data_IF_563180291746
#
_entry.id   IF_563180291746
#
_cell.length_a   1.000
_cell.length_b   1.000
_cell.length_c   1.000
_cell.angle_alpha   90.00
_cell.angle_beta   90.00
_cell.angle_gamma   90.00
#
_symmetry.space_group_name_H-M   'P 1'
#
loop_
_entity.id
_entity.type
_entity.pdbx_description
1 polymer ?
#
# COMPACT_ATOMS: atom_id res chain seq x y z
N UNK A 1 -13.81 2.54 -8.43
CA UNK A 1 -13.04 2.22 -7.71
C UNK A 1 -11.66 2.14 -8.47
N UNK A 2 -11.38 1.59 -9.78
CA UNK A 2 -10.24 1.85 -10.36
C UNK A 2 -9.13 2.85 -10.22
N UNK A 3 -9.63 4.50 -10.48
CA UNK A 3 -9.04 5.42 -10.27
C UNK A 3 -8.74 5.81 -8.73
N UNK A 4 -9.51 5.15 -7.84
CA UNK A 4 -9.02 5.36 -6.30
C UNK A 4 -8.18 4.35 -5.83
N UNK A 5 -7.96 3.07 -6.65
CA UNK A 5 -6.86 2.04 -6.15
C UNK A 5 -5.44 2.41 -7.09
N UNK A 6 -6.02 3.40 -8.33
CA UNK A 6 -4.11 3.94 -8.92
C UNK A 6 -3.47 4.73 -8.31
N UNK A 7 -4.41 6.01 -8.03
CA UNK A 7 -3.78 6.90 -6.67
C UNK A 7 -3.29 6.52 -5.58
N UNK A 8 -3.62 5.57 -4.73
CA UNK A 8 -3.08 5.23 -3.75
C UNK A 8 -2.24 4.20 -3.52
N UNK A 9 -2.19 3.70 -4.89
CA UNK A 9 -1.43 1.98 -5.57
C UNK A 9 -0.47 1.93 -6.38
N UNK A 10 -0.49 3.49 -7.51
CA UNK A 10 0.30 3.37 -8.41
C UNK A 10 1.17 4.65 -8.42
N UNK A 11 2.13 4.36 -9.16
CA UNK A 11 3.33 4.99 -9.08
C UNK A 11 4.25 5.73 -10.15
N UNK A 12 4.77 6.42 -10.50
CA UNK A 12 5.34 6.61 -11.93
C UNK A 12 6.91 5.90 -11.39
N UNK A 13 7.23 5.00 -12.16
CA UNK A 13 8.72 4.65 -12.27
C UNK A 13 9.55 5.31 -13.36
N UNK A 14 10.65 4.83 -14.07
CA UNK A 14 11.49 4.91 -15.00
C UNK A 14 10.93 4.09 -16.36
N UNK A 15 10.17 3.34 -16.35
CA UNK A 15 9.50 2.52 -17.50
C UNK A 15 7.89 2.67 -17.52
N UNK A 16 7.30 3.22 -16.37
CA UNK A 16 5.82 3.43 -16.56
C UNK A 16 5.31 4.23 -15.72
N UNK A 17 4.50 5.42 -16.05
CA UNK A 17 4.32 6.43 -15.60
C UNK A 17 2.77 6.09 -14.93
N UNK A 18 2.61 4.92 -14.91
CA UNK A 18 1.17 4.52 -13.69
C UNK A 18 1.54 3.09 -13.47
N UNK A 19 2.36 2.56 -12.87
CA UNK A 19 3.01 1.50 -12.62
C UNK A 19 1.72 1.02 -11.49
N UNK A 20 1.81 -0.40 -11.43
CA UNK A 20 0.80 -0.68 -10.01
C UNK A 20 1.83 -0.70 -9.23
N UNK A 21 1.73 -0.41 -7.65
CA UNK A 21 2.58 -0.96 -6.85
C UNK A 21 2.34 -1.29 -5.65
N UNK A 22 1.25 -2.54 -6.24
CA UNK A 22 0.58 -2.93 -4.96
C UNK A 22 -0.37 -4.30 -6.42
N UNK A 23 -0.25 -5.79 -5.78
CA UNK A 23 -0.67 -6.57 -6.54
C UNK A 23 -2.36 -6.68 -6.08
N UNK A 24 -3.30 -6.74 -7.12
CA UNK A 24 -4.48 -7.00 -6.84
C UNK A 24 -5.67 -8.04 -7.46
N UNK A 25 -6.47 -9.08 -6.67
CA UNK A 25 -7.25 -9.77 -6.94
C UNK A 25 -8.71 -9.64 -6.45
N UNK A 26 -9.68 -9.62 -7.76
CA UNK A 26 -10.63 -9.26 -7.45
C UNK A 26 -11.68 -10.55 -8.08
N UNK A 27 -11.93 -11.10 -6.74
CA UNK A 27 -13.26 -12.34 -7.25
C UNK A 27 -14.70 -11.84 -7.05
N UNK A 28 -15.10 -12.30 -8.03
CA UNK A 28 -16.24 -12.39 -7.97
C UNK A 28 -17.46 -13.16 -8.11
N UNK A 29 -18.15 -13.17 -7.38
CA UNK A 29 -19.09 -14.45 -7.02
C UNK A 29 -20.46 -14.24 -7.81
N UNK A 30 -20.60 -15.35 -8.37
CA UNK A 30 -22.28 -15.62 -9.25
C UNK A 30 -23.44 -16.54 -8.49
N UNK A 31 -24.23 -16.45 -8.22
CA UNK A 31 -25.57 -16.92 -8.40
C UNK A 31 -25.93 -17.78 -9.09
N UNK A 32 -26.30 -19.21 -9.07
CA UNK A 32 -26.72 -20.20 -9.95
C UNK A 32 -27.47 -19.93 -11.03
N UNK A 33 -28.11 -18.24 -11.15
CA UNK A 33 -28.49 -17.69 -12.30
C UNK A 33 -27.78 -16.56 -13.47
N UNK A 34 -26.39 -16.57 -12.71
CA UNK A 34 -25.51 -15.93 -13.41
C UNK A 34 -25.40 -14.66 -12.67
N UNK A 35 -26.21 -13.92 -11.79
CA UNK A 35 -26.17 -12.77 -11.38
C UNK A 35 -24.91 -12.81 -10.22
N UNK A 36 -24.72 -11.47 -10.23
CA UNK A 36 -23.42 -11.29 -9.22
C UNK A 36 -24.07 -11.13 -7.86
N UNK A 37 -23.38 -11.65 -6.56
CA UNK A 37 -23.82 -11.83 -5.49
C UNK A 37 -23.04 -10.45 -4.81
N UNK A 38 -21.80 -10.96 -4.74
CA UNK A 38 -20.74 -10.15 -4.31
C UNK A 38 -19.45 -10.05 -4.82
N UNK A 39 -18.41 -8.90 -4.52
CA UNK A 39 -17.50 -9.39 -4.86
C UNK A 39 -16.65 -8.77 -3.48
N UNK A 40 -15.17 -9.84 -3.71
CA UNK A 40 -13.79 -9.13 -3.09
C UNK A 40 -13.01 -8.96 -3.01
N UNK A 41 -12.32 -8.12 -3.07
CA UNK A 41 -11.17 -7.33 -3.33
C UNK A 41 -9.98 -7.63 -2.33
N UNK A 42 -9.07 -8.22 -2.88
CA UNK A 42 -7.64 -8.79 -1.92
C UNK A 42 -6.41 -7.99 -2.54
N UNK A 43 -6.02 -7.42 -1.69
CA UNK A 43 -4.18 -6.65 -2.47
C UNK A 43 -3.24 -7.43 -1.46
N UNK A 44 -2.05 -7.72 -2.41
CA UNK A 44 -0.86 -7.92 -1.98
C UNK A 44 -0.03 -7.44 -2.28
N UNK A 45 1.39 -7.50 -1.41
CA UNK A 45 3.05 -6.59 -1.87
C UNK A 45 3.01 -5.67 -2.26
N UNK A 46 1.55 -4.26 -1.30
CA UNK A 46 1.93 -3.55 -1.43
C UNK A 46 3.36 -2.26 -1.27
N UNK A 47 3.94 -1.76 -2.05
CA UNK A 47 5.93 -1.49 -2.15
C UNK A 47 5.45 -0.40 -0.85
N UNK A 48 5.96 -0.38 0.45
CA UNK A 48 4.96 0.19 1.66
C UNK A 48 6.60 1.19 1.34
N UNK A 49 7.99 0.80 0.80
CA UNK A 49 9.03 1.66 0.71
C UNK A 49 9.50 2.79 0.28
N UNK A 50 8.07 2.62 -0.89
CA UNK A 50 8.18 3.76 -1.70
C UNK A 50 7.52 5.10 -1.16
N UNK A 51 6.55 4.83 0.20
CA UNK A 51 6.32 6.12 0.89
C UNK A 51 7.23 6.82 1.39
N UNK A 52 8.59 6.59 1.62
CA UNK A 52 9.36 7.12 2.15
C UNK A 52 11.03 7.13 1.37
N UNK A 53 11.16 6.37 0.43
CA UNK A 53 12.51 6.18 -0.61
C UNK A 53 11.94 7.44 -1.66
N UNK A 54 12.34 8.70 -1.72
CA UNK A 54 12.29 9.48 -2.59
C UNK A 54 14.02 9.34 -3.54
N UNK A 55 13.91 7.98 -4.00
CA UNK A 55 15.33 7.82 -4.99
C UNK A 55 14.75 7.77 -6.68
N UNK A 56 16.03 9.09 -7.44
CA UNK A 56 15.85 9.49 -8.60
C UNK A 56 14.92 9.87 -9.22
N UNK A 57 14.65 8.94 -10.76
CA UNK A 57 13.86 9.63 -11.81
C UNK A 57 12.46 9.11 -10.93
N UNK A 58 12.51 8.40 -9.46
CA UNK A 58 11.07 7.83 -8.66
C UNK A 58 10.03 8.93 -8.57
N UNK A 59 9.29 8.34 -8.55
CA UNK A 59 8.00 9.16 -7.76
C UNK A 59 7.02 8.32 -6.56
N UNK A 60 6.44 9.04 -5.82
CA UNK A 60 5.81 8.19 -4.64
C UNK A 60 4.53 7.68 -5.25
N UNK A 61 3.71 7.71 -4.46
CA UNK A 61 2.29 7.37 -4.48
C UNK A 61 1.60 8.65 -5.35
N UNK A 62 0.59 8.76 -6.14
CA UNK A 62 -0.02 9.68 -7.07
C UNK A 62 -0.97 10.15 -5.75
N UNK A 63 -1.26 9.78 -5.30
CA UNK A 63 -1.98 10.74 -4.15
C UNK A 63 -1.66 11.48 -3.04
N UNK A 64 -0.28 11.42 -2.85
CA UNK A 64 0.61 12.86 -2.53
C UNK A 64 0.50 13.75 -3.82
N UNK A 65 0.42 13.38 -4.83
CA UNK A 65 0.87 14.42 -5.50
C UNK A 65 -0.27 15.29 -5.58
N UNK A 66 -1.57 14.23 -5.41
CA UNK A 66 -3.15 15.29 -5.77
C UNK A 66 -3.03 16.14 -3.97
N UNK A 67 -2.58 15.80 -3.54
CA UNK A 67 -3.13 16.52 -1.89
C UNK A 67 -1.96 17.62 -1.99
N UNK A 68 -0.57 17.59 -2.81
CA UNK A 68 0.33 18.35 -2.79
C UNK A 68 -0.45 19.10 -3.76
N UNK A 69 -1.09 19.49 -4.57
CA UNK A 69 -1.69 19.85 -5.56
C UNK A 69 -3.14 20.94 -5.00
N UNK A 70 -3.28 20.19 -4.03
CA UNK A 70 -5.07 20.69 -3.61
C UNK A 70 -4.51 21.72 -2.73
N UNK A 71 -3.37 21.52 -2.01
CA UNK A 71 -3.01 22.89 -1.06
C UNK A 71 -2.33 24.22 -1.61
N UNK A 72 -1.57 23.39 -2.34
CA UNK A 72 -0.79 24.84 -2.86
C UNK A 72 -1.68 25.61 -4.06
N UNK A 73 -3.18 25.09 -4.33
CA UNK A 73 -3.96 26.05 -4.82
C UNK A 73 -5.23 26.66 -4.09
N UNK A 74 -5.49 28.31 -4.12
CA UNK A 74 -5.59 28.98 -3.29
C UNK A 74 -7.82 27.75 -3.16
N UNK A 75 -8.35 27.24 -2.41
CA UNK A 75 -9.46 26.42 -2.23
C UNK A 75 -10.67 27.54 -1.91
N UNK A 76 -11.63 27.62 -2.92
CA UNK A 76 -12.48 28.90 -2.82
C UNK A 76 -13.62 28.07 -1.78
N UNK A 77 -13.60 26.89 -1.97
CA UNK A 77 -14.60 25.92 -0.83
C UNK A 77 -13.88 24.69 -0.86
N UNK A 78 -13.02 24.32 0.44
CA UNK A 78 -12.63 22.91 0.53
C UNK A 78 -13.65 21.61 0.66
N UNK A 79 -13.29 20.74 -0.06
CA UNK A 79 -14.24 19.43 0.13
C UNK A 79 -14.22 19.05 1.26
N UNK A 80 -13.47 18.58 1.81
CA UNK A 80 -13.07 18.48 3.36
C UNK A 80 -11.58 19.23 4.16
N UNK A 81 -12.06 19.82 5.06
CA UNK A 81 -11.55 20.34 6.38
C UNK A 81 -10.80 19.77 7.51
N UNK A 82 -9.24 19.95 7.18
CA UNK A 82 -7.99 19.44 8.50
C UNK A 82 -7.49 20.79 9.02
N UNK A 83 -6.88 20.64 9.61
CA UNK A 83 -6.36 21.51 10.68
C UNK A 83 -5.43 22.35 9.92
N UNK A 84 -5.49 23.82 9.90
CA UNK A 84 -5.88 25.04 8.88
C UNK A 84 -4.17 25.37 9.35
N UNK A 85 -3.68 25.30 10.10
CA UNK A 85 -2.06 25.29 10.44
C UNK A 85 -1.40 24.48 9.82
N UNK A 86 -2.20 23.09 9.31
CA UNK A 86 -0.86 21.73 9.33
C UNK A 86 -1.02 22.49 7.62
N UNK A 87 -2.28 22.72 7.15
CA UNK A 87 -2.11 22.60 5.28
C UNK A 87 -1.31 24.03 4.94
N UNK A 88 -1.60 25.45 5.86
CA UNK A 88 -0.89 26.49 5.57
C UNK A 88 0.68 26.03 5.64
N UNK A 89 1.17 25.08 6.04
CA UNK A 89 3.01 24.76 6.07
C UNK A 89 3.39 23.76 4.60
N UNK A 90 2.45 23.47 3.48
CA UNK A 90 2.50 23.82 2.05
C UNK A 90 3.14 24.44 1.83
N UNK A 91 4.47 24.53 1.13
CA UNK A 91 5.70 25.44 0.83
C UNK A 91 5.79 24.57 -0.83
N UNK A 92 7.00 24.79 -1.96
CA UNK A 92 7.37 24.49 -3.10
C UNK A 92 7.69 22.37 -2.52
N UNK A 93 7.08 21.88 -3.42
CA UNK A 93 7.62 20.27 -3.54
C UNK A 93 8.59 19.62 -3.30
N UNK A 94 9.58 21.13 -3.86
CA UNK A 94 11.46 20.20 -3.50
C UNK A 94 11.62 20.80 -1.89
N UNK A 95 11.09 21.25 -1.11
CA UNK A 95 11.00 20.53 0.50
C UNK A 95 10.31 20.06 0.89
N UNK A 96 9.79 19.16 0.08
CA UNK A 96 8.98 17.84 1.45
C UNK A 96 9.89 16.71 0.78
N UNK A 97 10.61 15.91 1.70
CA UNK A 97 11.76 14.71 2.11
C UNK A 97 10.89 13.54 1.37
N UNK A 98 9.72 13.32 1.18
CA UNK A 98 8.89 12.10 0.40
C UNK A 98 8.46 12.44 -0.71
N UNK A 99 7.88 13.87 -1.38
CA UNK A 99 8.03 13.87 -2.52
C UNK A 99 8.76 14.50 -3.30
N UNK A 100 9.75 15.04 -2.94
CA UNK A 100 11.16 15.97 -4.31
C UNK A 100 12.27 16.09 -3.50
N UNK A 101 12.90 15.23 -3.90
CA UNK A 101 14.20 14.88 -3.85
C UNK A 101 15.27 14.50 -5.48
N UNK A 102 14.14 14.08 -6.06
CA UNK A 102 14.34 13.85 -7.59
C UNK A 102 15.24 14.89 -7.98
N UNK A 103 16.93 14.80 -7.84
CA UNK A 103 18.27 15.19 -8.58
C UNK A 103 17.77 16.32 -10.15
N UNK A 104 16.73 17.40 -9.81
CA UNK A 104 16.90 18.20 -10.92
C UNK A 104 17.47 19.52 -10.77
N UNK A 105 19.23 19.33 -10.88
CA UNK A 105 20.08 20.65 -11.20
C UNK A 105 19.86 20.93 -12.79
N UNK A 106 18.41 20.88 -13.10
CA UNK A 106 18.01 21.33 -14.81
C UNK A 106 17.36 22.24 -14.30
N UNK A 107 17.68 23.32 -14.28
CA UNK A 107 16.94 24.75 -14.49
C UNK A 107 16.00 25.15 -15.42
N UNK A 108 15.21 24.17 -15.52
CA UNK A 108 14.32 24.04 -17.01
C UNK A 108 13.27 23.98 -16.51
N UNK A 109 12.11 24.96 -16.20
CA UNK A 109 10.54 25.09 -15.81
C UNK A 109 10.11 24.25 -16.34
N UNK A 110 9.79 22.89 -15.68
CA UNK A 110 9.18 21.85 -15.47
C UNK A 110 8.47 21.71 -14.21
N UNK A 111 7.57 22.17 -13.79
CA UNK A 111 6.27 22.46 -12.96
C UNK A 111 5.75 21.60 -14.36
N UNK A 112 5.83 20.15 -14.62
CA UNK A 112 5.35 19.63 -15.42
C UNK A 112 4.10 18.75 -14.69
N UNK A 113 2.91 19.62 -14.21
CA UNK A 113 1.59 18.95 -13.31
C UNK A 113 1.70 17.70 -13.83
N UNK A 114 1.49 17.04 -13.03
CA UNK A 114 1.52 15.92 -12.57
C UNK A 114 -0.18 14.84 -12.74
N UNK A 115 0.01 14.67 -14.10
CA UNK A 115 -1.83 14.40 -14.55
C UNK A 115 -1.96 13.48 -13.52
N UNK A 116 -2.22 14.17 -12.51
CA UNK A 116 -3.08 13.60 -11.21
C UNK A 116 -4.71 13.52 -11.27
N UNK A 117 -5.60 12.88 -10.50
CA UNK A 117 -6.66 12.55 -10.64
C UNK A 117 -7.17 14.03 -9.26
N UNK A 118 -8.08 14.70 -9.71
CA UNK A 118 -8.03 16.20 -8.53
C UNK A 118 -8.43 15.50 -7.29
N UNK A 119 -8.18 15.99 -6.40
CA UNK A 119 -8.81 15.25 -4.87
C UNK A 119 -9.90 15.61 -4.62
N UNK A 120 -10.68 16.51 -5.23
CA UNK A 120 -12.35 16.41 -5.16
C UNK A 120 -12.77 15.03 -6.20
N UNK A 121 -12.72 14.79 -6.82
CA UNK A 121 -12.64 13.48 -7.47
C UNK A 121 -12.68 12.38 -6.72
N UNK A 122 -11.44 12.15 -5.79
CA UNK A 122 -11.12 10.94 -5.66
C UNK A 122 -11.99 10.66 -4.06
N UNK A 123 -12.29 11.94 -3.47
CA UNK A 123 -13.28 12.44 -2.45
C UNK A 123 -15.02 11.82 -2.93
N UNK A 124 -15.26 12.47 -4.02
CA UNK A 124 -16.42 11.87 -4.02
C UNK A 124 -17.02 10.29 -4.51
N UNK A 125 -15.61 9.81 -4.99
CA UNK A 125 -15.29 8.51 -5.20
C UNK A 125 -15.40 7.60 -4.03
N UNK A 126 -15.09 7.92 -3.22
CA UNK A 126 -15.34 7.36 -1.19
C UNK A 126 -16.39 7.57 -1.01
N UNK A 127 -16.89 8.97 -1.34
CA UNK A 127 -18.47 9.18 -0.84
C UNK A 127 -19.49 8.26 -1.33
N UNK A 128 -19.28 7.62 -2.54
CA UNK A 128 -19.71 6.74 -3.72
C UNK A 128 -19.81 5.36 -3.24
N UNK A 129 -18.70 5.14 -2.18
CA UNK A 129 -18.58 3.76 -1.50
C UNK A 129 -18.69 3.69 -0.19
N UNK A 130 -19.74 4.32 0.24
CA UNK A 130 -20.40 4.81 1.33
C UNK A 130 -19.28 4.95 2.59
N UNK A 131 -18.39 5.92 2.29
CA UNK A 131 -17.43 6.48 3.13
C UNK A 131 -17.48 7.75 3.39
N UNK A 132 -17.99 8.02 4.89
CA UNK A 132 -18.33 9.80 4.98
C UNK A 132 -17.39 10.80 4.89
N UNK A 133 -17.93 11.80 5.31
CA UNK A 133 -17.28 13.17 5.16
C UNK A 133 -16.06 13.07 6.22
N UNK A 134 -16.24 12.60 7.21
CA UNK A 134 -15.38 12.17 8.50
C UNK A 134 -14.56 11.36 8.83
N UNK A 135 -14.59 9.83 7.61
CA UNK A 135 -13.94 9.15 7.34
C UNK A 135 -12.87 10.09 6.39
N UNK A 136 -12.92 10.42 5.02
CA UNK A 136 -12.39 11.24 4.11
C UNK A 136 -11.68 12.51 5.10
N UNK A 137 -11.80 13.15 5.68
CA UNK A 137 -10.92 13.67 6.91
C UNK A 137 -10.00 13.04 7.60
N UNK A 138 -10.27 12.03 7.95
CA UNK A 138 -9.31 10.97 8.52
C UNK A 138 -8.53 10.46 7.33
N UNK A 139 -8.74 10.07 6.69
CA UNK A 139 -8.05 9.93 5.13
C UNK A 139 -6.84 10.90 5.33
N UNK A 140 -7.18 11.80 4.64
CA UNK A 140 -7.06 13.33 4.50
C UNK A 140 -5.85 13.65 5.76
N UNK A 141 -6.36 13.59 7.00
CA UNK A 141 -5.36 13.68 7.92
C UNK A 141 -4.08 12.86 7.99
N UNK A 142 -4.35 11.74 8.06
CA UNK A 142 -3.34 10.77 7.94
C UNK A 142 -2.45 11.09 6.75
N UNK A 143 -2.84 10.94 5.80
CA UNK A 143 -1.98 11.19 4.55
C UNK A 143 -0.69 12.61 4.42
N UNK A 144 -1.60 13.85 4.70
CA UNK A 144 -1.16 14.75 5.03
C UNK A 144 0.26 14.67 6.37
N UNK A 145 -0.59 14.00 7.10
CA UNK A 145 0.54 14.01 8.55
C UNK A 145 1.87 13.13 8.04
N UNK A 146 1.77 12.14 7.09
CA UNK A 146 2.84 11.37 6.63
C UNK A 146 3.55 12.58 5.80
N UNK A 147 3.16 13.58 4.70
CA UNK A 147 4.21 14.23 4.22
C UNK A 147 4.48 15.40 5.24
N UNK A 148 3.97 15.47 6.36
CA UNK A 148 4.97 16.44 7.12
C UNK A 148 5.76 15.68 7.92
N UNK A 149 5.64 14.25 8.58
CA UNK A 149 6.32 13.26 9.37
C UNK A 149 7.64 13.25 8.50
N UNK A 150 7.30 12.88 6.99
CA UNK A 150 9.21 13.65 6.37
C UNK A 150 9.92 14.39 5.77
N UNK A 151 9.70 15.11 7.16
CA UNK A 151 10.04 16.74 7.44
C UNK A 151 10.12 17.23 8.23
N UNK A 152 10.08 16.20 9.74
CA UNK A 152 10.72 15.76 10.90
C UNK A 152 12.53 15.49 10.95
N UNK A 153 13.15 16.56 11.32
CA UNK A 153 14.56 16.31 11.28
C UNK A 153 14.89 16.21 13.01
N UNK A 154 16.15 15.46 12.97
CA UNK A 154 16.49 15.37 14.24
C UNK A 154 18.15 16.27 14.22
N UNK A 155 18.48 16.18 15.35
CA UNK A 155 19.77 16.88 15.55
C UNK A 155 20.27 16.18 16.77
N UNK A 156 21.69 15.62 16.82
CA UNK A 156 22.39 15.48 18.43
C UNK A 156 22.32 16.12 19.69
N UNK A 157 21.70 15.52 20.72
CA UNK A 157 22.01 15.95 22.32
C UNK A 157 23.43 16.88 22.48
N UNK A 158 23.38 17.38 23.09
CA UNK A 158 24.12 18.10 23.54
C UNK A 158 25.04 17.78 24.64
N UNK A 159 24.32 17.14 25.37
CA UNK A 159 24.21 16.35 27.15
C UNK A 159 25.67 15.17 26.98
N UNK A 160 27.01 15.26 27.56
CA UNK A 160 28.20 14.89 27.24
C UNK A 160 27.84 13.15 27.49
N UNK A 161 26.45 12.83 28.25
CA UNK A 161 27.09 11.88 29.37
C UNK A 161 25.61 10.53 28.63
N UNK A 162 25.17 11.28 27.84
CA UNK A 162 23.69 10.15 27.44
C UNK A 162 23.74 10.95 26.28
N UNK A 163 24.52 9.98 24.98
CA UNK A 163 24.40 10.53 23.43
C UNK A 163 22.73 10.06 23.12
N UNK A 164 22.25 10.85 22.67
CA UNK A 164 21.42 11.02 22.01
C UNK A 164 20.68 11.69 20.75
N UNK A 165 19.36 11.87 20.17
CA UNK A 165 18.88 13.05 19.56
C UNK A 165 17.49 13.66 19.50
N UNK A 166 17.69 15.15 19.47
CA UNK A 166 16.64 15.40 19.76
C UNK A 166 15.82 15.96 18.50
N UNK A 167 14.41 15.97 18.83
CA UNK A 167 13.73 16.80 17.30
C UNK A 167 14.36 18.52 16.75
N UNK A 168 15.05 18.68 15.56
CA UNK A 168 15.00 19.86 15.15
C UNK A 168 14.11 21.11 15.39
N UNK A 169 14.58 22.32 15.96
CA UNK A 169 13.80 23.21 15.77
C UNK A 169 13.25 23.97 14.98
N UNK A 170 13.59 23.57 13.87
CA UNK A 170 13.59 24.15 12.50
C UNK A 170 12.03 23.17 12.03
N UNK A 171 12.30 22.11 12.11
CA UNK A 171 11.25 20.88 11.94
C UNK A 171 10.14 20.76 13.17
N UNK A 172 10.40 21.03 13.95
CA UNK A 172 9.35 21.74 14.92
C UNK A 172 7.67 22.22 14.43
N UNK A 173 7.64 22.65 13.26
CA UNK A 173 6.16 23.24 12.60
C UNK A 173 5.41 22.09 12.54
N UNK A 174 6.53 20.98 11.81
CA UNK A 174 6.13 19.59 10.84
C UNK A 174 5.94 19.11 12.13
N UNK A 175 6.81 18.57 12.94
CA UNK A 175 6.51 17.89 14.05
C UNK A 175 5.09 18.03 14.72
N UNK A 176 4.60 19.20 14.93
CA UNK A 176 3.48 19.64 15.61
C UNK A 176 2.43 19.71 14.53
N UNK A 177 2.11 19.52 13.19
CA UNK A 177 1.24 19.38 12.40
C UNK A 177 1.16 17.75 12.21
N UNK A 178 2.24 16.74 12.79
CA UNK A 178 1.70 15.39 12.72
C UNK A 178 1.12 15.05 14.11
N UNK A 179 1.12 15.72 14.97
CA UNK A 179 0.22 15.08 16.03
C UNK A 179 -0.78 15.29 16.40
N UNK A 180 -1.07 17.02 16.19
CA UNK A 180 -2.32 17.41 15.36
C UNK A 180 -3.96 16.29 14.18
N UNK A 181 -3.14 16.42 13.53
CA UNK A 181 -3.41 15.49 12.39
C UNK A 181 -3.96 14.16 13.30
N UNK A 182 -3.33 13.50 13.59
CA UNK A 182 -3.11 12.42 13.92
C UNK A 182 -3.94 12.44 15.25
N UNK A 183 -4.49 13.24 15.82
CA UNK A 183 -5.04 13.55 17.16
C UNK A 183 -4.48 13.00 18.39
N UNK A 184 -2.94 12.78 18.34
CA UNK A 184 -2.16 11.98 19.42
C UNK A 184 -1.34 13.08 20.06
N UNK A 185 -0.93 12.10 21.58
CA UNK A 185 -0.46 13.08 22.74
C UNK A 185 0.94 13.66 21.87
N UNK A 186 1.77 15.07 22.04
CA UNK A 186 2.85 15.44 21.66
C UNK A 186 3.86 14.83 22.59
N UNK A 187 3.83 14.81 23.39
CA UNK A 187 5.58 14.20 24.44
C UNK A 187 5.24 12.51 23.96
N UNK A 188 4.54 11.69 24.24
CA UNK A 188 4.52 10.47 23.42
C UNK A 188 4.50 10.20 22.22
N UNK A 189 4.90 11.30 21.00
CA UNK A 189 4.99 10.64 19.79
C UNK A 189 6.18 11.49 19.39
N UNK A 190 6.88 12.52 20.43
CA UNK A 190 8.31 12.99 20.14
C UNK A 190 8.95 11.82 21.06
N UNK A 191 8.92 11.36 22.05
CA UNK A 191 9.30 10.20 22.84
C UNK A 191 9.40 8.78 21.91
N UNK A 192 8.32 8.48 21.40
CA UNK A 192 8.12 7.63 20.33
C UNK A 192 9.59 7.27 19.36
N UNK A 193 9.49 8.55 18.59
CA UNK A 193 10.73 8.78 17.95
C UNK A 193 11.89 8.76 18.53
N UNK A 194 12.70 9.69 18.93
CA UNK A 194 13.78 9.46 19.98
C UNK A 194 13.87 8.71 21.15
N UNK A 195 13.18 7.59 21.63
CA UNK A 195 13.42 6.42 22.30
C UNK A 195 13.35 5.59 21.95
N UNK A 196 13.21 4.58 22.07
CA UNK A 196 13.50 3.14 22.39
C UNK A 196 13.49 2.67 23.94
N UNK A 197 12.51 1.42 23.95
CA UNK A 197 12.14 0.84 25.22
C UNK A 197 12.65 -0.65 24.89
N UNK A 198 13.64 -1.91 25.56
CA UNK A 198 13.89 -3.01 25.94
C UNK A 198 13.60 -3.13 26.94
N UNK A 199 12.46 -4.18 26.96
CA UNK A 199 12.64 -5.56 27.96
C UNK A 199 13.31 -6.24 28.49
N UNK A 200 14.18 -6.27 29.47
CA UNK A 200 14.93 -7.65 29.83
C UNK A 200 14.56 -7.66 31.01
N UNK A 201 14.11 -9.23 31.13
CA UNK A 201 14.13 -9.83 32.49
C UNK A 201 13.28 -9.06 33.29
N UNK A 202 12.06 -8.53 33.09
CA UNK A 202 11.19 -7.86 33.59
C UNK A 202 11.04 -6.49 33.92
N UNK A 203 12.14 -5.49 33.76
CA UNK A 203 12.60 -4.61 33.48
C UNK A 203 12.85 -3.93 32.48
N UNK A 204 12.34 -2.18 32.22
CA UNK A 204 12.19 -1.68 31.06
C UNK A 204 13.08 -1.03 30.98
N UNK A 205 14.56 -0.64 30.13
CA UNK A 205 15.41 -0.18 29.96
C UNK A 205 15.07 0.82 28.70
N UNK A 206 14.97 1.91 28.77
CA UNK A 206 14.79 3.16 27.55
C UNK A 206 15.89 3.47 27.52
N UNK A 207 16.39 3.68 26.39
CA UNK A 207 17.56 4.12 25.43
C UNK A 207 17.27 5.75 24.94
N UNK A 208 17.98 6.38 24.91
CA UNK A 208 17.80 7.55 23.72
C UNK A 208 18.65 7.12 22.30
N UNK A 209 17.35 7.03 21.10
CA UNK A 209 18.05 6.81 19.87
C UNK A 209 19.09 7.70 18.94
N UNK A 210 20.13 7.35 18.64
CA UNK A 210 20.93 7.92 17.56
C UNK A 210 20.14 8.12 16.07
N UNK A 211 20.44 9.41 15.60
CA UNK A 211 19.96 10.05 14.79
C UNK A 211 19.33 9.05 13.62
N UNK A 212 20.18 8.64 13.61
CA UNK A 212 19.59 7.38 12.00
C UNK A 212 18.79 6.45 12.82
N UNK A 213 18.83 6.11 14.06
CA UNK A 213 17.62 5.18 14.71
C UNK A 213 16.54 6.04 14.93
N UNK A 214 16.46 7.52 14.95
CA UNK A 214 15.35 8.23 15.00
C UNK A 214 14.57 8.18 13.72
N UNK A 215 15.30 8.40 12.33
CA UNK A 215 14.80 8.71 11.26
C UNK A 215 14.75 6.85 11.24
N UNK A 216 15.03 5.84 11.20
CA UNK A 216 14.46 4.63 10.87
C UNK A 216 12.72 4.62 11.46
N UNK A 217 13.04 4.87 12.37
CA UNK A 217 11.47 4.98 13.24
C UNK A 217 10.36 5.75 12.99
N UNK A 218 10.73 7.23 12.05
CA UNK A 218 10.00 7.93 11.52
C UNK A 218 9.71 7.12 10.34
N UNK A 219 10.68 6.49 9.47
CA UNK A 219 10.11 6.25 8.37
C UNK A 219 9.56 5.30 8.16
N UNK A 220 9.50 4.19 9.91
CA UNK A 220 8.64 2.92 9.72
C UNK A 220 7.42 3.20 10.15
N UNK A 221 7.19 4.51 10.83
CA UNK A 221 5.70 5.23 11.21
C UNK A 221 4.85 5.61 10.25
N UNK A 222 5.54 5.86 8.83
CA UNK A 222 5.29 6.73 7.56
C UNK A 222 4.68 5.26 6.97
N UNK A 223 5.63 4.10 6.81
CA UNK A 223 5.32 3.26 5.99
C UNK A 223 3.83 2.72 6.37
N UNK A 224 4.05 2.20 8.17
CA UNK A 224 3.11 1.74 8.73
C UNK A 224 1.63 2.46 8.43
N UNK A 225 1.46 3.63 8.79
CA UNK A 225 0.36 4.71 8.74
C UNK A 225 -0.06 4.45 7.50
N UNK A 226 0.83 4.10 6.13
CA UNK A 226 0.39 4.28 4.60
C UNK A 226 -0.21 3.24 4.43
N UNK A 227 0.39 1.73 5.27
CA UNK A 227 -0.21 0.22 4.42
C UNK A 227 -1.60 0.00 5.48
N UNK A 228 -1.43 0.80 6.77
CA UNK A 228 -3.18 0.64 7.44
C UNK A 228 -3.93 0.95 6.67
N UNK A 229 -3.60 2.47 6.57
CA UNK A 229 -4.75 3.19 5.54
C UNK A 229 -4.97 2.22 4.51
N UNK A 230 -4.08 2.33 4.05
CA UNK A 230 -4.49 0.66 2.27
C UNK A 230 -5.17 0.23 2.62
N UNK A 231 -5.09 -0.97 3.85
CA UNK A 231 -6.02 -2.04 3.88
C UNK A 231 -7.04 -1.63 4.08
N UNK A 232 -6.64 -0.08 5.53
CA UNK A 232 -8.39 -0.04 6.13
C UNK A 232 -9.21 0.74 4.58
N UNK A 233 -9.05 0.97 3.45
CA UNK A 233 -10.16 1.42 2.07
C UNK A 233 -10.30 0.52 1.71
N UNK A 234 -9.29 -0.64 1.41
CA UNK A 234 -9.89 -1.88 0.75
C UNK A 234 -10.88 -2.35 1.68
N UNK A 235 -10.75 -2.30 2.72
CA UNK A 235 -11.92 -3.29 4.02
C UNK A 235 -13.12 -2.17 3.30
N UNK A 236 -12.95 -0.96 3.46
CA UNK A 236 -14.17 -0.17 3.22
C UNK A 236 -14.72 -0.25 1.89
N UNK A 237 -14.01 -0.67 0.72
CA UNK A 237 -14.53 -1.02 -0.50
C UNK A 237 -15.11 -2.75 -0.30
N UNK A 238 -14.54 -3.35 0.21
CA UNK A 238 -15.17 -4.99 0.79
C UNK A 238 -16.43 -4.88 1.81
N UNK A 239 -16.54 -3.93 2.35
CA UNK A 239 -18.25 -3.48 2.85
C UNK A 239 -18.97 -3.25 2.34
N UNK A 240 -18.62 -2.26 1.23
CA UNK A 240 -19.74 -1.82 0.20
C UNK A 240 -19.74 -3.37 -0.76
N UNK A 241 -18.78 -3.98 -1.23
CA UNK A 241 -19.29 -5.00 -2.07
C UNK A 241 -20.14 -5.77 -1.41
N UNK A 242 -20.17 -6.63 -0.10
CA UNK A 242 -20.57 -7.65 0.36
C UNK A 242 -21.96 -7.03 1.31
N UNK A 243 -22.83 -6.06 0.75
CA UNK A 243 -24.37 -5.94 1.52
C UNK A 243 -24.85 -7.42 1.56
N UNK A 244 -25.34 -7.42 3.53
CA UNK A 244 -25.99 -8.45 3.99
C UNK A 244 -25.22 -9.31 4.45
N UNK A 245 -24.00 -9.50 4.43
CA UNK A 245 -22.96 -10.67 4.68
C UNK A 245 -21.87 -10.17 6.04
N UNK A 246 -21.73 -10.88 6.68
CA UNK A 246 -21.18 -10.63 8.13
C UNK A 246 -19.26 -10.32 7.69
N UNK A 247 -18.74 -9.50 7.08
CA UNK A 247 -17.45 -9.59 6.74
C UNK A 247 -16.69 -9.12 8.27
N UNK A 248 -15.90 -10.55 8.47
CA UNK A 248 -15.00 -11.36 9.35
C UNK A 248 -13.39 -10.92 9.07
N UNK A 249 -12.70 -9.32 9.16
CA UNK A 249 -11.55 -9.24 7.88
C UNK A 249 -10.20 -10.38 9.17
N UNK A 250 -10.24 -11.03 8.01
CA UNK A 250 -8.83 -12.06 7.77
C UNK A 250 -7.42 -11.26 8.42
N UNK A 251 -7.30 -11.78 9.34
CA UNK A 251 -5.93 -11.33 9.62
C UNK A 251 -4.47 -11.56 8.52
N UNK A 252 -3.65 -11.21 8.84
CA UNK A 252 -2.72 -11.36 8.40
C UNK A 252 -2.36 -12.61 8.70
N UNK A 253 -2.25 -12.88 9.79
CA UNK A 253 -1.88 -14.41 10.42
C UNK A 253 -3.15 -15.47 9.64
N UNK A 254 -4.07 -15.60 9.81
CA UNK A 254 -5.00 -15.97 9.57
C UNK A 254 -5.12 -16.39 7.35
N UNK A 255 -4.38 -15.49 6.84
CA UNK A 255 -4.23 -14.94 5.32
C UNK A 255 -3.11 -16.72 5.23
N UNK A 256 -1.67 -16.11 6.19
CA UNK A 256 -0.70 -17.13 6.33
C UNK A 256 -1.37 -18.93 6.92
N UNK A 257 -1.72 -18.77 7.65
CA UNK A 257 -2.00 -20.19 8.06
C UNK A 257 -3.16 -20.72 7.41
N UNK A 258 -3.99 -19.79 6.19
CA UNK A 258 -4.89 -20.43 5.28
C UNK A 258 -3.81 -20.67 3.87
N UNK A 259 -2.82 -20.22 4.03
CA UNK A 259 -1.87 -20.54 2.71
C UNK A 259 -1.09 -21.40 3.45
N UNK A 260 -0.59 -21.83 4.06
CA UNK A 260 0.42 -22.98 4.87
C UNK A 260 -0.73 -24.35 4.99
N UNK A 261 -2.02 -24.22 5.11
CA UNK A 261 -3.05 -25.02 4.84
C UNK A 261 -3.49 -25.41 3.73
N UNK A 262 -3.44 -24.76 2.49
CA UNK A 262 -3.50 -24.59 1.25
C UNK A 262 -2.23 -25.28 0.51
N UNK A 263 -1.15 -25.21 1.18
CA UNK A 263 0.00 -25.43 0.40
C UNK A 263 -0.02 -26.94 1.26
N UNK A 264 -0.13 -27.33 2.52
CA UNK A 264 0.24 -28.45 2.89
C UNK A 264 -1.40 -29.27 2.27
N UNK A 265 -2.82 -29.17 2.24
CA UNK A 265 -3.71 -29.13 1.37
C UNK A 265 -2.94 -29.66 -0.34
N UNK A 266 -2.64 -29.21 -1.35
CA UNK A 266 -2.37 -29.09 -2.30
C UNK A 266 -0.75 -30.28 -2.47
N UNK A 267 -0.06 -30.28 -1.37
CA UNK A 267 0.91 -31.43 -1.18
C UNK A 267 0.11 -32.95 -0.77
N UNK A 268 -0.62 -32.73 -0.14
CA UNK A 268 -1.56 -33.73 0.05
C UNK A 268 -2.49 -34.51 -1.41
N UNK A 269 -3.13 -34.05 -2.11
CA UNK A 269 -3.90 -33.78 -3.09
C UNK A 269 -3.47 -34.17 -4.22
N UNK A 270 -1.44 -33.79 -4.79
CA UNK A 270 -0.99 -33.99 -5.27
C UNK A 270 -0.94 -35.45 -5.36
N UNK A 271 -1.04 -36.29 -4.68
CA UNK A 271 -0.91 -37.61 -4.66
C UNK A 271 -1.72 -38.36 -4.57
N UNK A 272 -3.34 -37.74 -4.91
CA UNK A 272 -4.25 -38.99 -5.26
C UNK A 272 -5.36 -38.66 -6.07
N UNK A 273 -6.23 -37.01 -6.59
CA UNK A 273 -6.96 -36.47 -6.85
C UNK A 273 -6.97 -36.22 -8.57
N UNK A 274 -8.49 -36.80 -9.49
CA UNK A 274 -8.05 -36.81 -10.46
C UNK A 274 -9.35 -35.16 -10.93
N UNK A 275 -9.40 -34.14 -12.14
CA UNK A 275 -9.38 -33.10 -12.16
C UNK A 275 -10.80 -32.32 -11.85
N UNK A 276 -11.86 -33.89 -11.73
CA UNK A 276 -13.24 -33.24 -11.69
C UNK A 276 -13.58 -32.74 -10.13
N UNK A 277 -12.96 -33.74 -9.26
CA UNK A 277 -13.26 -33.39 -7.78
C UNK A 277 -12.69 -32.24 -7.35
N UNK A 278 -11.76 -31.75 -7.56
CA UNK A 278 -10.75 -30.63 -7.34
C UNK A 278 -12.26 -29.04 -7.60
N UNK A 279 -12.42 -29.17 -8.83
CA UNK A 279 -13.58 -28.05 -9.10
C UNK A 279 -14.88 -28.41 -7.77
N UNK A 280 -15.25 -29.76 -7.40
CA UNK A 280 -16.37 -29.81 -6.56
C UNK A 280 -16.16 -28.73 -5.16
N UNK A 281 -14.19 -29.34 -5.16
CA UNK A 281 -14.45 -29.01 -3.75
C UNK A 281 -13.65 -27.49 -3.53
N UNK A 282 -13.79 -26.13 -4.04
CA UNK A 282 -13.72 -25.27 -4.25
C UNK A 282 -15.35 -24.31 -4.27
N UNK A 283 -15.91 -25.01 -3.63
CA UNK A 283 -17.03 -24.45 -3.42
C UNK A 283 -16.92 -23.99 -1.61
N UNK A 284 -16.90 -22.41 -1.68
CA UNK A 284 -16.74 -21.55 -0.57
C UNK A 284 -18.37 -21.50 -0.73
N UNK A 285 -19.03 -21.65 0.16
CA UNK A 285 -20.72 -21.30 0.07
C UNK A 285 -21.35 -22.26 -0.67
N UNK A 286 -20.86 -22.69 -2.03
CA UNK A 286 -21.72 -23.08 -3.10
C UNK A 286 -21.76 -22.51 -4.12
N UNK A 287 -21.03 -21.28 -4.25
CA UNK A 287 -21.59 -20.05 -5.29
C UNK A 287 -20.01 -20.70 -6.35
N UNK A 288 -20.74 -20.21 -7.41
CA UNK A 288 -19.64 -20.27 -8.77
C UNK A 288 -18.56 -18.36 -8.65
N UNK A 289 -17.48 -18.81 -8.91
CA UNK A 289 -16.78 -17.52 -8.85
C UNK A 289 -15.85 -17.52 -9.97
N UNK A 290 -15.10 -16.09 -10.78
CA UNK A 290 -14.35 -15.66 -11.54
C UNK A 290 -13.60 -14.84 -10.71
N UNK A 291 -12.34 -14.85 -10.86
CA UNK A 291 -11.18 -14.43 -10.24
C UNK A 291 -10.10 -13.58 -11.24
N UNK A 292 -10.60 -12.50 -11.34
CA UNK A 292 -9.29 -11.32 -11.87
C UNK A 292 -8.25 -11.09 -11.12
N UNK A 293 -7.00 -11.58 -11.44
CA UNK A 293 -5.70 -11.06 -10.71
C UNK A 293 -4.95 -10.16 -11.63
N UNK A 294 -4.85 -9.10 -10.95
CA UNK A 294 -3.61 -8.14 -11.93
C UNK A 294 -2.45 -7.71 -10.70
N UNK A 295 -1.43 -8.27 -11.05
CA UNK A 295 0.05 -8.11 -10.43
C UNK A 295 0.71 -7.58 -11.34
N UNK A 296 1.88 -6.86 -10.95
CA UNK A 296 3.03 -6.38 -11.64
C UNK A 296 3.56 -7.74 -12.38
N UNK A 297 4.52 -7.56 -14.06
CA UNK A 297 4.75 -8.09 -14.35
C UNK A 297 6.55 -7.82 -13.87
N UNK A 298 7.13 -9.19 -14.44
CA UNK A 298 8.79 -9.21 -13.99
C UNK A 298 9.22 -8.03 -14.12
N UNK A 299 10.10 -7.78 -13.32
CA UNK A 299 10.72 -6.38 -12.97
C UNK A 299 12.45 -6.60 -13.47
N UNK A 300 13.16 -6.03 -13.71
CA UNK A 300 14.53 -5.63 -13.63
C UNK A 300 15.19 -4.67 -14.06
N UNK A 301 15.84 -3.85 -12.54
CA UNK A 301 16.67 -2.55 -12.71
C UNK A 301 17.70 -2.81 -12.66
N UNK A 302 18.64 -1.52 -12.70
CA UNK A 302 20.27 -1.53 -12.47
C UNK A 302 20.35 -2.26 -11.23
N UNK A 303 19.54 -1.38 -10.24
CA UNK A 303 19.94 -2.18 -8.76
C UNK A 303 18.24 -3.02 -8.18
N UNK A 304 18.50 -4.22 -7.75
CA UNK A 304 17.34 -4.63 -8.00
C UNK A 304 17.06 -5.23 -6.25
N UNK A 305 15.97 -4.66 -5.07
CA UNK A 305 15.98 -4.95 -4.20
C UNK A 305 15.20 -6.31 -3.70
N UNK A 306 14.62 -6.61 -2.34
CA UNK A 306 13.85 -7.84 -1.90
C UNK A 306 12.62 -7.41 -2.35
N UNK A 307 12.30 -6.41 -2.87
CA UNK A 307 10.62 -6.29 -3.46
C UNK A 307 10.68 -6.73 -5.22
N UNK A 308 11.64 -6.81 -5.82
CA UNK A 308 12.16 -7.42 -7.32
C UNK A 308 11.76 -8.76 -7.04
N UNK A 309 12.39 -9.40 -6.15
CA UNK A 309 12.35 -10.74 -6.14
C UNK A 309 11.45 -11.10 -5.44
N UNK A 310 10.85 -10.94 -4.46
CA UNK A 310 9.28 -11.23 -4.19
C UNK A 310 8.29 -11.00 -5.71
N UNK A 311 8.64 -9.91 -6.51
CA UNK A 311 7.91 -9.88 -7.36
C UNK A 311 8.05 -10.55 -8.54
N UNK A 312 9.43 -10.97 -8.73
CA UNK A 312 9.93 -12.22 -9.78
C UNK A 312 9.68 -13.50 -9.44
N UNK A 313 9.79 -13.69 -7.77
CA UNK A 313 9.17 -15.49 -7.85
C UNK A 313 8.05 -15.21 -7.96
N UNK A 314 6.68 -14.33 -7.83
CA UNK A 314 5.25 -14.60 -7.88
C UNK A 314 5.17 -14.75 -9.13
N UNK A 315 5.48 -13.78 -10.63
CA UNK A 315 5.82 -14.20 -11.74
C UNK A 315 6.38 -15.46 -12.30
N UNK A 316 7.63 -15.68 -11.84
CA UNK A 316 7.57 -16.92 -11.94
C UNK A 316 6.74 -18.28 -11.63
N UNK A 317 5.94 -17.91 -10.47
CA UNK A 317 5.17 -19.14 -10.10
C UNK A 317 3.93 -19.36 -11.02
N UNK A 318 3.44 -17.76 -11.26
CA UNK A 318 2.21 -17.62 -12.61
C UNK A 318 2.67 -18.63 -13.78
N UNK A 319 3.77 -18.19 -14.33
CA UNK A 319 3.75 -19.00 -15.30
C UNK A 319 4.03 -20.34 -15.02
N UNK A 320 4.79 -20.75 -14.05
CA UNK A 320 4.74 -22.35 -14.03
C UNK A 320 3.35 -22.70 -13.94
N UNK A 321 2.27 -22.05 -12.86
CA UNK A 321 1.47 -22.85 -13.24
C UNK A 321 0.12 -22.47 -14.32
N UNK A 322 0.91 -21.47 -15.27
CA UNK A 322 0.28 -21.39 -16.64
C UNK A 322 0.88 -22.80 -17.70
N UNK A 323 1.85 -22.64 -17.50
CA UNK A 323 2.65 -23.63 -18.32
C UNK A 323 1.87 -25.59 -17.88
N UNK A 324 1.98 -25.68 -16.99
CA UNK A 324 0.92 -26.78 -16.81
C UNK A 324 0.00 -27.00 -16.89
N UNK A 325 -1.33 -25.53 -17.11
CA UNK A 325 -2.71 -26.07 -17.40
C UNK A 325 -2.42 -25.84 -18.78
N UNK A 326 -1.98 -25.05 -19.73
CA UNK A 326 -1.95 -24.84 -21.14
C UNK A 326 -1.42 -26.65 -21.43
N UNK A 327 -0.29 -27.34 -20.80
CA UNK A 327 0.29 -28.94 -21.44
C UNK A 327 -0.64 -29.59 -21.19
N UNK A 328 -1.30 -29.33 -20.29
CA UNK A 328 -2.44 -30.55 -19.51
C UNK A 328 -3.62 -30.37 -20.69
N UNK A 329 -3.72 -29.31 -21.03
CA UNK A 329 -4.68 -29.20 -22.09
C UNK A 329 -4.71 -29.59 -23.49
N UNK A 330 -3.42 -29.20 -23.78
CA UNK A 330 -2.86 -29.58 -25.13
C UNK A 330 -2.66 -31.35 -24.74
N UNK A 331 -2.32 -31.82 -24.51
CA UNK A 331 -2.34 -33.75 -23.87
C UNK A 331 -3.72 -33.90 -24.17
N UNK A 332 -4.70 -32.95 -23.83
CA UNK A 332 -5.76 -33.76 -23.33
C UNK A 332 -6.62 -33.34 -24.96
N UNK A 333 -6.29 -32.31 -25.58
CA UNK A 333 -7.02 -32.84 -26.89
C UNK A 333 -6.17 -33.38 -28.19
N UNK A 334 -4.64 -33.62 -28.16
CA UNK A 334 -4.62 -34.49 -28.68
C UNK A 334 -4.88 -36.52 -28.40
N UNK A 335 -5.20 -36.55 -27.06
CA UNK A 335 -6.13 -37.71 -27.05
C UNK A 335 -7.05 -37.26 -27.37
N UNK A 336 -8.06 -36.82 -27.75
CA UNK A 336 -9.78 -36.77 -28.35
C UNK A 336 -9.26 -36.45 -29.59
N UNK A 337 -8.65 -35.87 -30.02
CA UNK A 337 -8.53 -36.27 -31.47
C UNK A 337 -7.05 -37.44 -32.12
N UNK A 338 -7.32 -38.26 -31.27
CA UNK A 338 -6.18 -39.64 -31.54
C UNK A 338 -4.90 -39.46 -32.30
N UNK A 339 -4.32 -38.55 -31.68
CA UNK A 339 -2.90 -37.45 -33.02
C UNK A 339 -1.51 -38.48 -31.84
N UNK A 340 -0.74 -39.12 -32.30
CA UNK A 340 0.22 -39.54 -31.22
C UNK A 340 1.42 -38.08 -30.47
N UNK A 341 1.39 -38.28 -29.43
CA UNK A 341 2.16 -37.20 -28.75
C UNK A 341 3.40 -36.62 -29.00
N UNK A 342 4.32 -37.52 -29.59
CA UNK A 342 5.47 -37.45 -30.20
C UNK A 342 5.84 -36.82 -31.41
N UNK A 343 6.33 -35.42 -31.61
CA UNK A 343 7.04 -34.70 -32.47
C UNK A 343 8.33 -34.14 -31.66
#
# INVERSE_FOLDING_TARGET
MNFLLESFGNAQTSLNNNSSRFGKLLDIFFSDYGTIVYVQLSQFLLEKTRVVLASGNKRNFHIFYSIYSYFSQPQSNPCISIDQKSSELFQTIKYYTYLGNNNSNNDNNDDQAVSTVPLENLFQILKDFNITDDEQASILAILTAIIHLGNVLFKPDTEPNEPGCSIDQESMSHSNAVYRLLKIDNDLFIRSLVQSSLMTRGETVTKLNMISEAQQTRDAMAKSLYSRLFDWIIYGLNRYFRTDLEYEPRSIVDIHKQHEKDLLKKKLSLLQETDEESCKKIRNNGLCSISLLDLFGFETFESNSYEQLCINIANEQLQYFFRQHTFAWEMKEYENEQIEKTG
#
